data_IF_206248881667
#
_entry.id   IF_206248881667
#
_cell.length_a   1.000
_cell.length_b   1.000
_cell.length_c   1.000
_cell.angle_alpha   90.00
_cell.angle_beta   90.00
_cell.angle_gamma   90.00
#
_symmetry.space_group_name_H-M   'P 1'
#
loop_
_entity.id
_entity.type
_entity.pdbx_description
1 polymer ?
#
# COMPACT_ATOMS: atom_id res chain seq x y z
N UNK A 1 10.75 7.95 -0.79
CA UNK A 1 10.69 8.72 -1.45
C UNK A 1 8.78 8.66 -1.95
N UNK A 2 8.41 9.92 -1.80
CA UNK A 2 6.80 10.63 -2.32
C UNK A 2 7.05 11.30 -2.84
N UNK A 3 6.67 11.29 -4.08
CA UNK A 3 6.81 12.06 -5.20
C UNK A 3 4.98 12.81 -5.32
N UNK A 4 5.05 14.44 -5.35
CA UNK A 4 3.93 15.02 -5.84
C UNK A 4 4.31 15.85 -7.31
N UNK A 5 3.45 15.40 -8.31
CA UNK A 5 3.93 15.46 -9.73
C UNK A 5 2.61 17.04 -10.06
N UNK A 6 2.91 18.36 -10.10
CA UNK A 6 2.06 19.34 -10.71
C UNK A 6 2.44 19.72 -11.81
N UNK A 7 1.59 19.26 -12.75
CA UNK A 7 1.28 20.19 -14.16
C UNK A 7 0.98 21.40 -14.30
N UNK A 8 1.77 22.11 -14.86
CA UNK A 8 1.58 23.41 -14.64
C UNK A 8 1.55 23.78 -16.53
N UNK A 9 0.68 24.95 -16.82
CA UNK A 9 0.29 25.65 -18.35
C UNK A 9 0.32 27.17 -18.50
N UNK A 10 1.84 27.34 -18.19
CA UNK A 10 2.24 28.68 -18.57
C UNK A 10 1.50 29.07 -19.98
N UNK A 11 0.72 30.57 -19.47
CA UNK A 11 0.15 31.22 -20.65
C UNK A 11 0.68 32.46 -20.60
N UNK A 12 0.65 33.27 -22.22
CA UNK A 12 0.76 34.87 -22.29
C UNK A 12 0.17 35.59 -21.31
N UNK A 13 0.38 36.67 -20.98
CA UNK A 13 0.17 37.63 -19.76
C UNK A 13 -1.43 37.86 -19.99
N UNK A 14 -1.46 38.50 -21.37
CA UNK A 14 -2.78 38.83 -22.00
C UNK A 14 -3.73 37.48 -22.08
N UNK A 15 -3.67 36.14 -21.84
CA UNK A 15 -4.65 35.24 -22.20
C UNK A 15 -4.73 35.01 -20.57
N UNK A 16 -3.89 34.71 -19.78
CA UNK A 16 -4.56 34.58 -18.17
C UNK A 16 -5.39 35.35 -17.73
N UNK A 17 -6.02 36.36 -17.99
CA UNK A 17 -7.24 37.29 -17.51
C UNK A 17 -8.13 36.70 -18.09
N UNK A 18 -8.17 36.16 -18.81
CA UNK A 18 -9.82 35.33 -18.89
C UNK A 18 -9.73 34.19 -18.40
N UNK A 19 -9.27 33.53 -17.42
CA UNK A 19 -9.11 31.84 -17.12
C UNK A 19 -9.96 32.66 -15.59
N UNK A 20 -10.59 31.46 -15.42
CA UNK A 20 -10.79 31.11 -14.10
C UNK A 20 -10.21 30.35 -13.31
N UNK A 21 -9.77 30.87 -12.25
CA UNK A 21 -8.65 29.71 -10.77
C UNK A 21 -9.73 28.49 -10.76
N UNK A 22 -8.98 27.47 -11.31
CA UNK A 22 -9.59 26.32 -10.52
C UNK A 22 -9.02 25.63 -9.41
N UNK A 23 -8.76 25.50 -8.59
CA UNK A 23 -7.94 24.87 -7.14
C UNK A 23 -7.63 23.40 -7.56
N UNK A 24 -6.26 23.65 -7.59
CA UNK A 24 -5.86 22.19 -7.98
C UNK A 24 -5.35 21.43 -6.52
N UNK A 25 -5.76 20.29 -6.59
CA UNK A 25 -4.88 19.17 -5.31
C UNK A 25 -4.65 18.02 -6.16
N UNK A 26 -3.41 17.35 -5.36
CA UNK A 26 -3.11 16.20 -6.03
C UNK A 26 -3.67 15.27 -4.93
N UNK A 27 -3.01 13.33 -5.17
CA UNK A 27 -3.48 12.39 -4.57
C UNK A 27 -2.75 12.31 -3.10
N UNK A 28 -4.11 11.87 -2.40
CA UNK A 28 -3.15 12.07 -0.67
C UNK A 28 -2.47 11.00 -0.81
N UNK A 29 -1.05 11.28 -0.26
CA UNK A 29 0.09 10.12 0.13
C UNK A 29 0.31 10.32 1.91
N UNK A 30 0.24 9.54 2.54
CA UNK A 30 0.75 9.85 4.16
C UNK A 30 2.06 9.59 4.04
N UNK A 31 2.50 10.62 4.90
CA UNK A 31 4.38 10.54 5.43
C UNK A 31 4.30 10.06 6.31
N UNK A 32 5.28 9.52 6.89
CA UNK A 32 5.60 9.05 7.89
C UNK A 32 6.98 9.57 8.25
N UNK A 33 6.94 9.96 9.68
CA UNK A 33 7.98 10.45 10.40
C UNK A 33 8.93 9.66 11.30
N UNK A 34 7.70 8.97 11.98
CA UNK A 34 7.73 7.70 12.94
C UNK A 34 7.44 6.81 12.53
N UNK A 35 7.20 5.36 13.32
CA UNK A 35 6.56 4.55 12.95
C UNK A 35 5.41 5.11 13.41
N UNK A 36 4.91 5.73 14.48
CA UNK A 36 3.99 6.27 14.92
C UNK A 36 3.11 7.59 14.05
N UNK A 37 3.92 7.98 14.10
CA UNK A 37 3.63 9.42 13.42
C UNK A 37 3.50 9.67 12.09
N UNK A 38 2.14 9.97 11.33
CA UNK A 38 2.44 9.78 9.68
C UNK A 38 0.99 11.19 9.30
N UNK A 39 1.40 11.99 8.40
CA UNK A 39 0.67 13.16 8.07
C UNK A 39 -0.02 12.77 6.76
N UNK A 40 -1.33 12.46 6.34
CA UNK A 40 -1.81 12.89 5.04
C UNK A 40 -1.59 14.33 4.46
N UNK A 41 -0.48 13.87 3.59
CA UNK A 41 -0.23 15.28 2.68
C UNK A 41 -0.58 15.22 1.30
N UNK A 42 -0.93 16.67 0.68
CA UNK A 42 -1.37 17.09 -0.33
C UNK A 42 -0.52 17.92 -1.36
N UNK A 43 -0.38 17.91 -2.26
CA UNK A 43 0.33 19.25 -3.09
C UNK A 43 -1.24 20.15 -3.31
N UNK A 44 -1.39 21.14 -3.31
CA UNK A 44 -2.13 22.16 -3.62
C UNK A 44 -1.69 23.35 -4.26
N UNK A 45 -2.87 23.84 -5.04
CA UNK A 45 -2.38 25.11 -6.00
C UNK A 45 -3.75 26.10 -5.92
N UNK A 46 -3.81 27.13 -5.03
CA UNK A 46 -5.62 27.53 -4.97
C UNK A 46 -5.93 28.35 -6.28
N UNK A 47 -5.01 28.72 -6.77
CA UNK A 47 -5.21 29.49 -8.19
C UNK A 47 -4.77 28.70 -9.23
N UNK A 48 -4.98 27.60 -9.13
CA UNK A 48 -4.85 26.04 -9.93
C UNK A 48 -3.65 26.02 -11.06
N UNK A 49 -3.56 25.30 -12.46
CA UNK A 49 -2.23 24.61 -12.84
C UNK A 49 -2.14 25.63 -13.62
N UNK A 50 -3.15 26.58 -14.47
CA UNK A 50 -2.59 27.78 -15.33
C UNK A 50 -2.21 29.27 -15.09
N UNK A 51 -0.87 29.89 -15.52
CA UNK A 51 0.20 30.64 -14.72
C UNK A 51 0.32 31.75 -15.98
N UNK A 52 0.34 32.93 -15.65
CA UNK A 52 0.67 33.86 -16.51
C UNK A 52 2.30 33.93 -16.65
N UNK A 53 2.77 34.46 -17.98
CA UNK A 53 4.21 34.53 -17.95
C UNK A 53 4.45 35.66 -17.52
N UNK A 54 5.87 35.48 -16.21
CA UNK A 54 5.98 36.50 -15.98
C UNK A 54 5.37 36.57 -13.90
N UNK A 55 4.75 35.72 -13.44
CA UNK A 55 4.00 35.38 -12.48
C UNK A 55 4.79 34.48 -11.39
N UNK A 56 4.64 34.54 -10.47
CA UNK A 56 4.93 33.59 -9.45
C UNK A 56 3.88 32.90 -8.73
N UNK A 57 3.79 31.94 -8.28
CA UNK A 57 2.90 30.66 -7.62
C UNK A 57 3.39 30.00 -6.46
N UNK A 58 3.24 29.40 -5.87
CA UNK A 58 3.56 28.79 -4.35
C UNK A 58 2.59 27.60 -4.21
N UNK A 59 3.56 26.28 -4.58
CA UNK A 59 2.73 25.20 -4.32
C UNK A 59 2.70 24.59 -2.62
N UNK A 60 1.53 24.41 -2.30
CA UNK A 60 1.37 24.97 -0.52
C UNK A 60 1.42 22.74 -0.93
N UNK A 61 2.62 22.44 -0.05
CA UNK A 61 2.22 21.41 0.64
C UNK A 61 1.60 21.31 2.42
N UNK A 62 0.82 20.91 1.96
CA UNK A 62 -0.32 21.18 3.08
C UNK A 62 -0.84 19.36 3.80
N UNK A 63 -1.13 19.16 5.21
CA UNK A 63 -1.72 18.63 5.68
C UNK A 63 -3.57 18.63 5.53
N UNK A 64 -4.47 17.14 5.92
CA UNK A 64 -5.41 17.23 5.70
C UNK A 64 -6.41 18.44 6.45
N UNK A 65 -5.57 18.74 7.37
CA UNK A 65 -6.16 20.39 8.19
C UNK A 65 -5.51 21.14 7.53
N UNK A 66 -5.11 21.45 6.18
CA UNK A 66 -4.78 22.82 5.45
C UNK A 66 -3.78 23.08 6.32
N UNK A 67 -2.72 22.70 7.34
CA UNK A 67 -1.49 22.96 7.82
C UNK A 67 -0.11 22.61 7.09
N UNK A 68 0.72 23.58 7.02
CA UNK A 68 1.77 23.75 6.26
C UNK A 68 2.31 22.56 6.62
N UNK A 69 2.79 21.35 5.81
CA UNK A 69 3.19 20.36 5.81
C UNK A 69 4.40 20.38 6.31
N UNK A 70 5.53 21.52 5.94
CA UNK A 70 6.72 21.87 6.62
C UNK A 70 6.60 22.46 8.08
N UNK A 71 6.09 23.24 8.48
CA UNK A 71 5.43 23.69 9.39
C UNK A 71 5.09 22.93 10.65
N UNK A 72 4.75 21.29 10.22
CA UNK A 72 4.22 20.33 11.31
C UNK A 72 5.68 19.75 11.38
N UNK A 73 6.37 19.73 10.29
CA UNK A 73 7.83 18.78 10.68
C UNK A 73 8.48 19.83 11.53
N UNK A 74 8.67 20.99 12.14
CA UNK A 74 9.11 21.38 12.86
C UNK A 74 8.89 21.00 14.51
N UNK A 75 7.82 20.21 14.70
CA UNK A 75 7.41 19.64 15.90
C UNK A 75 8.15 18.38 15.92
N UNK A 76 9.15 17.87 15.27
CA UNK A 76 9.87 16.31 15.50
C UNK A 76 11.49 17.00 15.49
N UNK A 77 12.47 16.42 16.27
CA UNK A 77 13.60 16.40 16.05
C UNK A 77 14.15 16.21 14.92
N UNK A 78 13.51 14.80 14.34
CA UNK A 78 14.10 14.63 12.80
C UNK A 78 12.95 14.87 11.84
N UNK A 79 12.40 16.06 12.32
CA UNK A 79 11.56 16.72 11.16
C UNK A 79 12.66 16.98 9.68
N UNK A 80 13.52 18.03 10.15
CA UNK A 80 14.22 18.52 8.80
C UNK A 80 14.74 17.13 8.04
N UNK A 81 15.19 15.93 8.48
CA UNK A 81 15.43 15.06 7.76
C UNK A 81 14.02 14.54 6.36
N UNK A 82 13.05 15.21 6.56
CA UNK A 82 11.75 15.09 5.89
C UNK A 82 11.46 16.38 4.47
N UNK A 83 11.99 17.43 5.00
CA UNK A 83 11.83 18.17 4.34
C UNK A 83 12.01 18.08 2.55
N UNK A 84 10.78 18.33 1.86
CA UNK A 84 10.76 18.58 0.62
C UNK A 84 11.93 19.11 -0.74
N UNK A 85 12.50 18.08 -1.25
CA UNK A 85 13.14 18.28 -2.47
C UNK A 85 12.59 19.12 -3.87
N UNK A 86 12.73 20.24 -4.48
CA UNK A 86 11.61 20.65 -5.49
C UNK A 86 12.63 20.52 -6.82
N UNK A 87 12.01 20.25 -7.77
CA UNK A 87 12.49 19.54 -9.50
C UNK A 87 11.85 20.27 -10.43
N UNK A 88 11.92 21.02 -11.47
CA UNK A 88 11.40 20.68 -12.87
C UNK A 88 11.67 20.19 -13.27
N UNK A 89 11.04 18.33 -13.58
CA UNK A 89 11.11 17.27 -14.22
C UNK A 89 10.77 17.79 -16.39
N UNK A 90 10.05 18.56 -16.31
CA UNK A 90 9.82 18.85 -17.85
C UNK A 90 9.42 20.83 -17.65
N UNK A 91 9.96 21.23 -18.22
CA UNK A 91 9.98 22.34 -19.20
C UNK A 91 10.69 23.53 -18.57
N UNK A 92 12.52 23.24 -18.31
CA UNK A 92 12.93 24.17 -17.61
C UNK A 92 13.11 25.30 -18.02
N UNK A 93 13.09 25.84 -19.50
CA UNK A 93 13.12 26.80 -20.28
C UNK A 93 11.70 27.70 -20.26
N UNK A 94 10.21 27.02 -19.38
CA UNK A 94 9.01 27.79 -18.87
C UNK A 94 8.62 27.91 -17.59
N UNK A 95 9.34 27.12 -16.46
CA UNK A 95 9.27 27.61 -14.92
C UNK A 95 11.13 27.04 -14.74
N UNK A 96 10.67 28.15 -13.19
CA UNK A 96 12.02 27.74 -12.18
C UNK A 96 10.93 27.86 -10.96
N UNK A 97 11.62 26.32 -10.19
CA UNK A 97 11.50 26.65 -8.84
C UNK A 97 11.97 26.78 -7.69
N UNK A 98 11.81 27.48 -6.67
CA UNK A 98 12.90 27.68 -5.62
C UNK A 98 12.51 26.97 -4.63
N UNK A 99 13.51 26.24 -3.56
CA UNK A 99 13.79 25.58 -2.46
C UNK A 99 12.45 25.20 -1.63
N UNK A 100 11.72 26.23 -1.93
CA UNK A 100 10.36 26.54 -0.68
C UNK A 100 9.02 26.24 -1.34
N UNK A 101 9.13 25.62 -3.01
CA UNK A 101 8.15 25.44 -3.54
C UNK A 101 7.38 27.08 -4.40
N UNK A 102 7.78 28.07 -4.54
CA UNK A 102 7.65 28.82 -5.22
C UNK A 102 8.16 28.47 -7.07
N UNK A 103 7.53 28.64 -7.56
CA UNK A 103 7.30 28.62 -9.06
C UNK A 103 7.30 29.98 -9.80
N UNK A 104 8.47 30.12 -10.33
CA UNK A 104 8.49 31.25 -10.89
C UNK A 104 7.99 30.69 -13.00
N UNK A 105 7.25 31.96 -13.15
CA UNK A 105 6.81 31.35 -14.89
C UNK A 105 7.95 32.46 -15.91
N UNK A 106 8.45 31.94 -16.76
CA UNK A 106 9.37 32.29 -17.76
C UNK A 106 8.74 32.73 -18.89
N UNK A 107 8.51 30.91 -19.71
CA UNK A 107 7.99 31.39 -20.71
C UNK A 107 6.85 30.87 -20.85
N UNK A 108 5.62 31.00 -21.97
CA UNK A 108 4.76 29.88 -22.22
C UNK A 108 4.64 28.45 -22.79
N UNK A 109 4.17 27.59 -22.33
CA UNK A 109 4.25 26.43 -22.33
C UNK A 109 3.81 25.61 -21.43
N UNK A 110 3.88 24.10 -21.43
CA UNK A 110 3.51 23.65 -20.66
C UNK A 110 5.31 22.46 -19.30
N UNK A 111 5.01 22.70 -18.27
CA UNK A 111 5.98 22.21 -17.34
C UNK A 111 5.86 21.42 -16.30
N UNK A 112 6.17 20.92 -15.69
CA UNK A 112 5.97 19.57 -14.82
C UNK A 112 7.21 19.81 -13.50
N UNK A 113 6.68 19.85 -12.13
CA UNK A 113 7.66 20.44 -11.40
C UNK A 113 7.15 19.02 -10.05
N UNK A 114 8.02 18.76 -9.84
CA UNK A 114 7.77 17.55 -9.14
C UNK A 114 8.71 17.98 -7.35
N UNK A 115 7.68 17.55 -6.31
CA UNK A 115 8.14 17.84 -4.74
C UNK A 115 8.24 16.59 -4.58
N UNK A 116 9.48 16.21 -3.90
CA UNK A 116 9.84 14.70 -3.52
C UNK A 116 10.26 14.77 -2.02
N UNK A 117 9.60 14.23 -1.00
CA UNK A 117 9.51 14.01 0.21
C UNK A 117 10.27 12.59 0.44
N UNK A 118 11.07 13.20 0.58
CA UNK A 118 12.02 11.91 1.91
C UNK A 118 11.16 11.32 2.75
N UNK A 119 11.05 10.12 2.65
CA UNK A 119 9.86 9.56 3.97
C UNK A 119 10.01 7.92 4.23
N UNK A 120 9.96 7.66 5.80
CA UNK A 120 10.17 6.17 6.07
C UNK A 120 8.97 5.56 5.28
N UNK A 121 9.26 4.61 3.83
CA UNK A 121 8.74 4.03 2.74
C UNK A 121 6.94 3.79 3.39
N UNK A 122 6.21 4.91 2.13
CA UNK A 122 5.09 5.47 2.32
C UNK A 122 4.23 3.68 2.81
N UNK A 123 3.30 3.64 3.61
CA UNK A 123 2.85 1.94 3.84
C UNK A 123 1.84 1.96 2.94
N UNK A 124 2.24 1.00 1.95
CA UNK A 124 1.21 1.01 0.44
C UNK A 124 0.31 -0.09 1.52
N UNK A 125 -0.98 0.55 1.49
CA UNK A 125 -2.00 -0.46 1.22
C UNK A 125 -2.55 -1.35 0.12
N UNK A 126 -2.90 -2.43 0.42
CA UNK A 126 -3.77 -3.18 -0.64
C UNK A 126 -4.95 -3.79 -0.67
N UNK A 127 -5.88 -3.70 -1.49
CA UNK A 127 -7.32 -3.02 -0.99
C UNK A 127 -7.89 -2.86 0.20
N UNK A 128 -8.32 -3.87 1.25
CA UNK A 128 -9.01 -3.19 2.19
C UNK A 128 -7.77 -3.37 3.68
N UNK A 129 -6.08 -4.00 3.25
CA UNK A 129 -4.99 -3.57 4.07
C UNK A 129 -4.68 -2.46 4.07
N UNK A 130 -4.53 -1.50 4.83
CA UNK A 130 -4.41 -0.14 5.25
C UNK A 130 -2.88 0.15 4.86
N UNK A 131 -2.24 -0.62 5.23
CA UNK A 131 -1.06 -0.82 5.11
C UNK A 131 -0.10 -2.26 5.26
N UNK A 132 0.75 -2.46 4.33
CA UNK A 132 1.29 -3.49 4.14
C UNK A 132 2.38 -4.45 4.86
N UNK A 133 3.25 -3.07 5.72
CA UNK A 133 3.67 -3.22 6.45
C UNK A 133 3.66 -3.45 7.98
N UNK A 134 2.37 -3.07 8.22
CA UNK A 134 1.62 -3.36 9.72
C UNK A 134 1.75 -4.32 10.35
N UNK A 135 2.62 -4.67 11.45
CA UNK A 135 2.55 -5.86 11.94
C UNK A 135 1.81 -5.69 13.29
N UNK A 136 1.06 -7.01 13.72
CA UNK A 136 0.18 -7.38 14.81
C UNK A 136 -1.07 -6.56 14.17
N UNK A 137 -1.83 -7.62 15.18
CA UNK A 137 -3.78 -7.20 15.05
C UNK A 137 -4.19 -6.21 16.18
N UNK A 138 -3.27 -6.17 17.34
CA UNK A 138 -3.68 -5.27 18.59
C UNK A 138 -2.13 -4.62 18.82
N UNK A 139 -2.36 -3.31 18.36
CA UNK A 139 -0.73 -2.27 18.35
C UNK A 139 -1.36 -0.66 19.12
N UNK A 140 -0.79 -0.14 19.86
CA UNK A 140 -1.08 0.72 20.56
C UNK A 140 -2.75 1.02 21.02
N UNK A 141 -3.36 0.44 21.78
CA UNK A 141 -4.76 -0.09 22.39
C UNK A 141 -5.52 0.09 21.01
N UNK A 142 -5.34 -0.26 19.53
CA UNK A 142 -6.57 -0.05 18.79
C UNK A 142 -6.03 -1.42 17.78
N UNK A 143 -7.65 -1.92 17.56
CA UNK A 143 -7.71 -3.56 16.56
C UNK A 143 -7.52 -3.40 15.30
N UNK A 144 -6.10 -3.39 14.29
CA UNK A 144 -6.29 -3.63 12.98
C UNK A 144 -7.31 -4.43 12.55
N UNK A 145 -8.33 -4.20 12.39
CA UNK A 145 -9.43 -5.27 11.78
C UNK A 145 -8.59 -6.06 10.10
N UNK A 146 -8.35 -5.17 9.59
CA UNK A 146 -7.41 -5.45 8.55
C UNK A 146 -6.45 -6.77 8.22
N UNK A 147 -5.86 -6.36 9.81
CA UNK A 147 -5.13 -7.81 10.26
C UNK A 147 -5.76 -8.85 10.15
N UNK A 148 -6.25 -8.40 11.30
CA UNK A 148 -7.80 -9.47 11.95
C UNK A 148 -8.28 -10.45 11.16
N UNK A 149 -8.79 -9.85 9.92
CA UNK A 149 -9.48 -10.26 8.87
C UNK A 149 -8.72 -11.34 7.95
N UNK A 150 -7.38 -10.67 7.97
CA UNK A 150 -6.29 -11.74 7.25
C UNK A 150 -5.55 -12.90 8.19
N UNK A 151 -5.47 -12.84 9.25
CA UNK A 151 -5.74 -14.26 10.42
C UNK A 151 -6.47 -15.18 9.87
N UNK A 152 -7.66 -14.49 10.17
CA UNK A 152 -9.22 -15.51 10.18
C UNK A 152 -9.17 -16.15 8.96
N UNK A 153 -8.79 -15.24 7.81
CA UNK A 153 -8.77 -16.09 6.25
C UNK A 153 -7.80 -16.77 6.06
N UNK A 154 -6.07 -16.48 6.72
CA UNK A 154 -5.65 -17.62 6.66
C UNK A 154 -5.97 -18.85 7.59
N UNK A 155 -6.68 -18.55 8.87
CA UNK A 155 -6.69 -19.87 9.36
C UNK A 155 -8.15 -20.96 8.64
N UNK A 156 -8.80 -19.99 7.70
CA UNK A 156 -10.33 -20.71 7.27
C UNK A 156 -9.46 -21.83 5.75
N UNK A 157 -8.83 -20.84 4.98
CA UNK A 157 -7.95 -21.38 4.01
C UNK A 157 -7.11 -22.66 4.38
N UNK A 158 -6.48 -22.22 5.49
CA UNK A 158 -5.70 -24.06 6.29
C UNK A 158 -6.86 -24.90 6.45
N UNK A 159 -7.81 -24.82 6.94
CA UNK A 159 -9.16 -25.76 7.47
C UNK A 159 -9.44 -26.39 5.69
N UNK A 160 -9.85 -25.45 5.11
CA UNK A 160 -10.35 -25.51 3.84
C UNK A 160 -9.39 -26.95 3.25
N UNK A 161 -8.19 -26.64 3.24
CA UNK A 161 -6.83 -27.16 2.44
C UNK A 161 -7.16 -28.36 2.56
N UNK A 162 -7.17 -28.36 4.42
CA UNK A 162 -7.03 -29.53 4.95
C UNK A 162 -7.79 -30.53 4.89
N UNK A 163 -9.23 -30.12 4.84
CA UNK A 163 -10.55 -30.89 4.17
C UNK A 163 -10.43 -31.61 2.65
N UNK A 164 -10.29 -30.63 2.11
CA UNK A 164 -9.35 -31.41 0.61
C UNK A 164 -8.16 -32.27 0.56
N UNK A 165 -7.52 -32.25 1.15
CA UNK A 165 -5.90 -33.19 1.22
C UNK A 165 -6.66 -34.63 2.12
N UNK A 166 -7.53 -34.24 3.52
CA UNK A 166 -8.05 -35.76 3.83
C UNK A 166 -9.36 -36.35 3.18
N UNK A 167 -9.37 -35.86 1.76
CA UNK A 167 -10.35 -36.70 0.94
C UNK A 167 -9.90 -38.26 0.14
N UNK A 168 -9.81 -39.15 0.88
CA UNK A 168 -8.93 -39.94 -0.20
C UNK A 168 -8.07 -40.91 0.87
N UNK A 169 -7.56 -40.77 1.83
CA UNK A 169 -6.75 -41.67 2.95
C UNK A 169 -7.11 -41.60 4.06
N UNK A 170 -7.48 -43.23 4.15
CA UNK A 170 -7.23 -43.76 5.58
C UNK A 170 -6.85 -42.90 6.86
N UNK A 171 -7.09 -42.24 7.41
CA UNK A 171 -6.76 -41.29 8.67
C UNK A 171 -6.75 -42.13 9.80
N UNK A 172 -5.68 -42.10 10.36
CA UNK A 172 -5.60 -42.97 11.80
C UNK A 172 -6.25 -41.93 12.85
N UNK A 173 -7.02 -42.57 13.78
CA UNK A 173 -7.54 -41.41 14.48
C UNK A 173 -6.78 -40.37 15.16
N UNK A 174 -5.28 -40.59 15.82
CA UNK A 174 -4.32 -39.46 16.32
C UNK A 174 -4.41 -38.43 15.41
N UNK A 175 -4.20 -38.56 13.47
CA UNK A 175 -3.67 -38.26 12.56
C UNK A 175 -4.80 -37.26 12.34
N UNK A 176 -6.04 -37.55 12.45
CA UNK A 176 -7.51 -36.74 12.30
C UNK A 176 -7.31 -35.89 13.66
N UNK A 177 -6.93 -35.91 14.62
CA UNK A 177 -7.34 -34.86 16.19
C UNK A 177 -6.12 -34.07 15.13
N UNK A 178 -4.74 -34.62 15.29
CA UNK A 178 -3.52 -33.76 14.93
C UNK A 178 -4.28 -32.50 13.51
N UNK A 179 -4.50 -33.01 12.51
CA UNK A 179 -5.27 -32.52 11.33
C UNK A 179 -6.68 -31.16 11.66
N UNK A 180 -7.21 -31.72 12.83
CA UNK A 180 -8.10 -30.52 13.07
C UNK A 180 -7.57 -29.47 14.25
N UNK A 181 -6.39 -30.20 14.95
CA UNK A 181 -5.82 -29.38 16.06
C UNK A 181 -5.00 -27.93 15.40
N UNK A 182 -4.06 -28.37 14.56
CA UNK A 182 -2.85 -27.94 13.68
C UNK A 182 -3.51 -26.31 13.43
N UNK A 183 -4.76 -26.40 12.11
CA UNK A 183 -5.16 -24.94 11.95
C UNK A 183 -5.55 -23.87 13.04
N UNK A 184 -6.00 -24.36 14.34
CA UNK A 184 -6.27 -23.75 15.11
C UNK A 184 -4.52 -23.41 16.19
N UNK A 185 -4.07 -24.14 16.55
CA UNK A 185 -2.80 -23.71 16.73
C UNK A 185 -1.90 -22.63 15.89
N UNK A 186 -2.06 -23.13 14.88
CA UNK A 186 -1.48 -21.86 13.92
C UNK A 186 -1.80 -20.53 13.51
N UNK A 187 -3.18 -20.68 13.67
CA UNK A 187 -3.60 -19.72 13.62
C UNK A 187 -3.67 -18.71 14.78
N UNK A 188 -4.01 -19.23 15.87
CA UNK A 188 -3.50 -19.04 17.13
C UNK A 188 -2.50 -18.27 17.23
N UNK A 189 -1.11 -18.99 17.04
CA UNK A 189 -0.02 -18.53 16.68
C UNK A 189 0.19 -17.25 16.23
N UNK A 190 -0.28 -16.79 15.57
CA UNK A 190 -0.32 -15.57 14.53
C UNK A 190 -0.68 -14.29 15.17
N UNK A 191 -1.57 -14.59 16.13
CA UNK A 191 -2.16 -13.89 16.81
C UNK A 191 -1.08 -13.31 17.84
N UNK A 192 -0.33 -14.09 18.36
CA UNK A 192 0.85 -13.41 19.20
C UNK A 192 2.03 -13.26 18.75
N UNK A 193 2.40 -13.71 17.21
CA UNK A 193 3.81 -13.60 16.95
C UNK A 193 3.18 -12.43 15.75
N UNK A 194 3.56 -11.84 15.91
CA UNK A 194 3.15 -10.10 15.27
C UNK A 194 3.48 -10.75 13.76
N UNK A 195 3.17 -10.96 12.44
CA UNK A 195 3.90 -10.54 11.64
C UNK A 195 3.45 -9.49 10.12
N UNK A 196 4.02 -9.38 9.31
CA UNK A 196 3.43 -7.88 8.86
C UNK A 196 2.66 -8.43 8.05
N UNK A 197 0.97 -7.37 7.50
CA UNK A 197 0.07 -7.44 6.79
C UNK A 197 0.38 -8.25 5.34
N UNK A 198 1.68 -7.81 5.08
CA UNK A 198 1.86 -8.51 3.34
C UNK A 198 1.87 -9.50 3.59
N UNK A 199 3.32 -10.46 4.71
CA UNK A 199 3.20 -11.77 4.87
C UNK A 199 2.12 -12.38 4.97
N UNK A 200 1.35 -12.11 5.95
CA UNK A 200 -0.24 -12.94 5.74
C UNK A 200 -0.81 -12.95 4.67
N UNK A 201 -0.82 -11.50 3.69
CA UNK A 201 -1.54 -11.39 2.61
C UNK A 201 -0.87 -12.84 1.66
N UNK A 202 0.45 -12.99 1.27
CA UNK A 202 1.15 -13.70 0.51
C UNK A 202 0.98 -15.52 0.77
N UNK A 203 0.54 -15.69 2.53
CA UNK A 203 0.35 -16.69 2.87
C UNK A 203 -1.25 -17.50 2.61
N UNK A 204 -1.87 -16.00 2.72
CA UNK A 204 -3.54 -16.60 2.36
C UNK A 204 -3.35 -16.76 0.86
N UNK A 205 -2.86 -15.76 -0.51
CA UNK A 205 -2.84 -16.20 -1.36
C UNK A 205 -1.98 -17.69 -1.90
N UNK A 206 -1.07 -17.98 -1.07
CA UNK A 206 -0.42 -19.37 -1.45
C UNK A 206 -1.30 -20.65 -1.04
N UNK A 207 -2.02 -20.31 -0.18
CA UNK A 207 -2.86 -21.36 0.75
C UNK A 207 -3.91 -21.57 -0.42
N UNK A 208 -4.28 -20.48 -0.67
CA UNK A 208 -5.47 -20.47 -1.89
C UNK A 208 -5.07 -21.17 -3.80
N UNK A 209 -3.95 -20.74 -3.90
CA UNK A 209 -3.62 -21.53 -4.55
C UNK A 209 -3.40 -23.29 -4.93
N UNK A 210 -2.62 -23.33 -3.39
CA UNK A 210 -2.44 -24.95 -3.17
C UNK A 210 -3.66 -25.50 -2.85
N UNK A 211 -5.11 -25.19 -2.19
CA UNK A 211 -6.11 -25.50 -2.04
C UNK A 211 -6.53 -26.17 -3.73
N UNK A 212 -6.51 -24.92 -4.66
CA UNK A 212 -7.00 -25.16 -6.14
C UNK A 212 -5.66 -26.75 -6.67
N UNK A 213 -4.80 -26.46 -6.26
CA UNK A 213 -4.35 -27.35 -6.93
C UNK A 213 -4.22 -28.70 -6.20
N UNK A 214 -4.36 -28.67 -5.37
CA UNK A 214 -5.31 -30.36 -4.18
C UNK A 214 -6.24 -30.55 -5.13
N UNK A 215 -7.35 -29.36 -5.16
CA UNK A 215 -8.68 -30.05 -6.21
C UNK A 215 -8.42 -30.31 -6.85
N UNK A 216 -7.86 -29.82 -8.17
CA UNK A 216 -7.55 -30.25 -9.54
C UNK A 216 -7.03 -31.83 -9.69
N UNK A 217 -5.63 -31.91 -8.51
CA UNK A 217 -5.41 -33.27 -8.71
C UNK A 217 -6.32 -33.96 -7.65
N UNK A 218 -7.18 -33.71 -7.11
CA UNK A 218 -8.02 -34.97 -6.23
C UNK A 218 -8.90 -35.49 -7.31
N UNK A 219 -9.47 -34.65 -8.27
CA UNK A 219 -9.84 -34.81 -9.23
C UNK A 219 -9.35 -36.06 -10.72
N UNK A 220 -8.44 -36.06 -10.79
CA UNK A 220 -7.75 -36.75 -11.80
C UNK A 220 -7.39 -38.53 -11.49
N UNK A 221 -7.80 -39.17 -12.35
CA UNK A 221 -7.70 -40.61 -11.72
C UNK A 221 -6.11 -41.26 -11.48
N UNK A 222 -6.46 -41.53 -10.43
CA UNK A 222 -4.78 -42.74 -10.29
C UNK A 222 -4.28 -43.27 -11.98
N UNK A 223 -3.17 -43.29 -11.95
CA UNK A 223 -2.42 -44.20 -13.31
C UNK A 223 -2.95 -45.67 -12.90
N UNK A 224 -3.38 -46.47 -13.54
CA UNK A 224 -3.26 -47.97 -13.18
C UNK A 224 -2.54 -48.45 -12.60
N UNK A 225 -1.44 -48.05 -12.55
CA UNK A 225 -0.29 -48.72 -11.46
C UNK A 225 -0.20 -48.58 -10.26
N UNK A 226 -0.65 -47.67 -9.99
CA UNK A 226 -1.04 -47.33 -8.69
C UNK A 226 -2.08 -47.25 -8.22
N UNK A 227 -3.13 -47.32 -9.20
CA UNK A 227 -4.02 -48.00 -8.82
C UNK A 227 -4.31 -49.58 -8.33
N UNK A 228 -3.95 -50.11 -8.96
CA UNK A 228 -3.62 -51.66 -8.80
C UNK A 228 -2.89 -52.03 -7.37
N UNK A 229 -1.91 -51.27 -6.79
CA UNK A 229 -1.12 -51.06 -5.84
C UNK A 229 -2.06 -51.06 -4.37
N UNK A 230 -2.37 -49.98 -5.05
CA UNK A 230 -3.87 -49.02 -3.75
C UNK A 230 -4.76 -50.32 -3.35
N UNK A 231 -5.15 -51.22 -4.76
CA UNK A 231 -6.47 -52.33 -4.27
C UNK A 231 -5.94 -53.27 -4.07
N UNK A 232 -4.57 -53.56 -3.72
CA UNK A 232 -3.65 -54.77 -3.35
C UNK A 232 -3.28 -54.69 -2.10
N UNK A 233 -3.25 -53.33 -1.83
CA UNK A 233 -2.67 -52.99 -0.21
C UNK A 233 -4.33 -52.87 0.85
N UNK A 234 -5.41 -52.45 0.46
CA UNK A 234 -6.50 -52.59 0.85
C UNK A 234 -7.22 -54.02 0.88
N UNK A 235 -6.57 -55.17 0.02
CA UNK A 235 -6.56 -56.33 0.49
C UNK A 235 -6.39 -57.23 1.68
N UNK A 236 -5.45 -56.67 2.53
CA UNK A 236 -4.59 -56.80 3.07
C UNK A 236 -5.50 -56.16 4.66
#
# INVERSE_FOLDING_TARGET
DVPYLVNLKVLPSDQIAAVEPKPFKTAKHSIFITEKNHFPVIASLPGGTKIGSGDSVKINLQTMSGDSYVNELKKFESGSKFTPSWKVTKGENVVKVSPDGTVNALNPGDATVEAKIPGLAAKSGFLFIKALGNVGFYVDGAIHWDIAILVAGFGLTLVISQVLSGRGMPVNKQQSTANKITPVMITGMFLFFPLPAGVLLYMVIANIFQGLQTFILSKESLPDNLQKILDDQLKQ
#
